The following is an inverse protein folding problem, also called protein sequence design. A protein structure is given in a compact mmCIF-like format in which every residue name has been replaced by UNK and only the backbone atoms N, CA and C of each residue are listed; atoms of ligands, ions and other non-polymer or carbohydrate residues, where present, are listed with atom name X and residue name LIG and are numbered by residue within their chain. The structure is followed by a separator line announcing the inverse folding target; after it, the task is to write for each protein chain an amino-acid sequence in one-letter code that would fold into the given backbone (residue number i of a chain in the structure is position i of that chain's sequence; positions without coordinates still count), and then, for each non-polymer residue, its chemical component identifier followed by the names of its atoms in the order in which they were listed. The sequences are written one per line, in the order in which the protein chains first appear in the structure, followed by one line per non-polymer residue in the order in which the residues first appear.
data_IF_595551897436
#
_entry.id   IF_595551897436
#
_cell.length_a   1.000
_cell.length_b   1.000
_cell.length_c   1.000
_cell.angle_alpha   90.00
_cell.angle_beta   90.00
_cell.angle_gamma   90.00
#
_symmetry.space_group_name_H-M   'P 1'
#
loop_
_entity.id
_entity.type
_entity.pdbx_description
1 polymer ?
#
# COMPACT_ATOMS: atom_id res chain seq x y z
N UNK A 1 18.19 -13.08 12.83
CA UNK A 1 18.72 -11.53 13.28
C UNK A 1 18.79 -12.15 14.76
N UNK A 2 19.90 -11.64 15.16
CA UNK A 2 20.05 -11.81 16.74
C UNK A 2 19.67 -11.18 17.51
N UNK A 3 18.98 -12.00 18.94
CA UNK A 3 19.02 -10.87 19.69
C UNK A 3 18.93 -9.49 19.99
N UNK A 4 19.86 -8.69 19.74
CA UNK A 4 20.62 -7.85 20.02
C UNK A 4 20.51 -6.94 18.75
N UNK A 5 20.02 -7.24 18.02
CA UNK A 5 19.81 -6.37 16.89
C UNK A 5 18.39 -5.24 17.05
N UNK A 6 18.90 -3.99 16.92
CA UNK A 6 18.18 -3.00 17.25
C UNK A 6 18.43 -2.06 16.33
N UNK A 7 18.84 -1.87 15.25
CA UNK A 7 18.65 -1.17 14.40
C UNK A 7 17.54 -1.11 13.31
N UNK A 8 17.06 0.05 13.03
CA UNK A 8 15.62 0.12 12.14
C UNK A 8 15.03 -0.61 12.48
N UNK A 9 14.10 -1.56 11.51
CA UNK A 9 12.79 -2.28 11.56
C UNK A 9 13.05 -3.51 11.57
N UNK A 10 12.55 -4.67 12.48
CA UNK A 10 13.00 -5.88 12.26
C UNK A 10 12.18 -6.50 10.73
N UNK A 11 13.40 -6.96 10.85
CA UNK A 11 13.08 -7.93 9.38
C UNK A 11 12.39 -9.62 10.20
N UNK A 12 11.17 -9.26 10.02
CA UNK A 12 10.77 -10.63 10.28
C UNK A 12 10.71 -12.03 9.69
N UNK A 13 11.67 -12.72 10.06
CA UNK A 13 12.18 -14.08 9.70
C UNK A 13 11.57 -15.36 10.64
N UNK A 14 10.73 -16.12 9.75
CA UNK A 14 10.31 -17.81 10.00
C UNK A 14 10.72 -18.73 9.44
N UNK A 15 10.71 -20.05 10.17
CA UNK A 15 10.88 -20.99 9.12
C UNK A 15 9.67 -21.86 8.80
N UNK A 16 9.02 -21.44 8.80
CA UNK A 16 7.35 -21.04 7.66
C UNK A 16 7.94 -20.03 6.25
N UNK A 17 8.07 -19.29 6.51
CA UNK A 17 8.63 -18.34 5.79
C UNK A 17 10.07 -19.19 4.78
N UNK A 18 10.85 -19.41 5.26
CA UNK A 18 11.80 -20.11 4.72
C UNK A 18 11.37 -21.30 4.21
N UNK A 19 10.54 -22.00 4.63
CA UNK A 19 10.00 -23.57 3.81
C UNK A 19 9.00 -22.95 2.53
N UNK A 20 8.35 -21.91 2.96
CA UNK A 20 7.88 -21.35 1.69
C UNK A 20 8.62 -20.46 0.53
N UNK A 21 10.01 -19.96 0.99
CA UNK A 21 10.60 -19.16 -0.01
C UNK A 21 11.48 -20.59 -0.85
N UNK A 22 11.56 -21.90 -0.25
CA UNK A 22 12.38 -22.29 -0.74
C UNK A 22 11.51 -23.38 -1.60
N UNK A 23 10.00 -23.55 -1.54
CA UNK A 23 8.76 -24.23 -2.27
C UNK A 23 8.55 -23.43 -3.37
N UNK A 24 8.63 -21.93 -3.52
CA UNK A 24 8.39 -20.93 -4.03
C UNK A 24 9.92 -21.32 -5.59
N UNK A 25 10.88 -21.34 -4.96
CA UNK A 25 11.87 -21.11 -5.60
C UNK A 25 12.33 -22.27 -6.31
N UNK A 26 11.27 -23.49 -5.51
CA UNK A 26 11.49 -24.96 -5.96
C UNK A 26 10.30 -24.98 -7.40
N UNK A 27 9.73 -24.34 -7.48
CA UNK A 27 8.14 -24.40 -8.37
C UNK A 27 8.94 -23.88 -9.71
N UNK A 28 9.70 -22.05 -9.45
CA UNK A 28 10.11 -21.41 -10.33
C UNK A 28 9.11 -20.47 -11.39
N UNK A 29 8.20 -20.72 -10.65
CA UNK A 29 6.37 -20.21 -11.22
C UNK A 29 6.79 -18.59 -11.62
N UNK A 30 6.37 -18.23 -12.63
CA UNK A 30 6.30 -16.51 -13.42
C UNK A 30 4.56 -16.40 -12.87
N UNK A 31 4.37 -16.00 -12.41
CA UNK A 31 2.70 -15.47 -12.25
C UNK A 31 2.33 -14.12 -12.55
N UNK A 32 2.70 -14.13 -13.78
CA UNK A 32 2.72 -12.81 -14.26
C UNK A 32 0.86 -12.81 -15.41
N UNK A 33 0.37 -13.99 -15.38
CA UNK A 33 -0.78 -13.33 -15.55
C UNK A 33 -1.68 -15.06 -15.29
N UNK A 34 -3.15 -14.85 -15.30
CA UNK A 34 -3.51 -16.15 -14.75
C UNK A 34 -3.37 -17.44 -15.54
N UNK A 35 -3.29 -17.28 -16.40
CA UNK A 35 -2.92 -18.33 -17.38
C UNK A 35 -1.52 -19.00 -17.19
N UNK A 36 -0.36 -18.28 -16.69
CA UNK A 36 0.96 -18.81 -16.47
C UNK A 36 0.20 -19.67 -15.37
N UNK A 37 0.29 -18.99 -14.16
CA UNK A 37 0.03 -19.71 -12.93
C UNK A 37 -1.32 -19.19 -12.04
N UNK A 38 -2.39 -20.51 -12.30
CA UNK A 38 -3.82 -19.74 -11.85
C UNK A 38 -3.65 -20.06 -10.11
N UNK A 39 -2.85 -21.11 -9.88
CA UNK A 39 -2.46 -21.50 -8.51
C UNK A 39 -1.92 -20.18 -7.69
N UNK A 40 -0.77 -19.63 -8.35
CA UNK A 40 -0.33 -18.35 -7.72
C UNK A 40 -1.37 -17.23 -7.54
N UNK A 41 -1.81 -16.34 -8.25
CA UNK A 41 -2.80 -15.93 -8.24
C UNK A 41 -4.04 -16.10 -7.22
N UNK A 42 -4.65 -16.93 -7.83
CA UNK A 42 -5.78 -17.55 -6.61
C UNK A 42 -5.61 -17.53 -5.34
N UNK A 43 -4.32 -18.01 -4.84
CA UNK A 43 -3.77 -18.44 -3.43
C UNK A 43 -3.52 -16.61 -2.66
N UNK A 44 -2.56 -16.22 -3.55
CA UNK A 44 -2.51 -14.62 -3.19
C UNK A 44 -3.77 -13.48 -3.02
N UNK A 45 -4.72 -14.12 -3.39
CA UNK A 45 -5.80 -13.62 -3.41
C UNK A 45 -6.59 -13.79 -2.18
N UNK A 46 -6.90 -15.13 -1.93
CA UNK A 46 -7.24 -15.50 -0.44
C UNK A 46 -6.29 -15.35 0.93
N UNK A 47 -4.96 -14.99 0.54
CA UNK A 47 -3.96 -14.54 1.67
C UNK A 47 -4.26 -13.37 1.68
N UNK A 48 -4.28 -12.53 0.79
CA UNK A 48 -4.96 -11.44 0.99
C UNK A 48 -6.17 -10.64 1.67
N UNK A 49 -7.15 -11.55 1.55
CA UNK A 49 -8.39 -11.86 2.37
C UNK A 49 -8.94 -12.15 3.69
N UNK A 50 -7.30 -13.21 3.90
CA UNK A 50 -7.35 -13.09 5.30
C UNK A 50 -6.49 -12.44 6.37
N UNK A 51 -5.67 -11.78 5.49
CA UNK A 51 -5.02 -10.61 6.36
C UNK A 51 -5.75 -9.46 6.15
N UNK A 52 -6.35 -9.01 5.59
CA UNK A 52 -7.60 -7.56 5.34
C UNK A 52 -8.74 -8.23 6.55
N UNK A 53 -9.40 -9.42 6.55
CA UNK A 53 -9.84 -9.94 7.68
C UNK A 53 -9.07 -9.62 9.02
N UNK A 54 -7.93 -10.22 9.20
CA UNK A 54 -7.05 -9.65 10.37
C UNK A 54 -6.51 -8.42 10.46
N UNK A 55 -6.33 -7.89 9.90
CA UNK A 55 -6.55 -5.98 10.42
C UNK A 55 -7.34 -5.34 10.29
N UNK A 56 -9.60 -6.09 10.30
CA UNK A 56 -10.35 -5.51 9.73
C UNK A 56 -10.84 -4.62 9.52
N UNK A 57 -9.78 -5.20 8.57
CA UNK A 57 -9.96 -3.29 6.90
C UNK A 57 -11.64 -3.28 6.37
N UNK A 58 -11.76 -2.27 5.78
CA UNK A 58 -13.29 -2.20 5.11
C UNK A 58 -13.49 -2.89 4.23
N UNK A 59 -14.73 -3.54 3.98
CA UNK A 59 -15.69 -4.77 2.56
C UNK A 59 -14.60 -4.03 1.60
N UNK A 60 -14.40 -2.77 1.29
CA UNK A 60 -13.98 -2.20 0.07
C UNK A 60 -12.73 -2.81 -0.49
N UNK A 61 -11.84 -2.87 0.50
CA UNK A 61 -10.56 -3.38 0.00
C UNK A 61 -10.64 -5.27 0.18
N UNK A 62 -11.55 -6.27 0.63
CA UNK A 62 -12.05 -7.09 0.28
C UNK A 62 -12.11 -7.70 -0.75
N UNK A 63 -11.48 -8.82 -1.74
CA UNK A 63 -12.21 -9.15 -2.58
C UNK A 63 -13.28 -10.19 -2.23
N UNK A 64 -14.10 -9.57 -3.18
CA UNK A 64 -16.02 -10.18 -3.16
C UNK A 64 -15.82 -10.73 -4.39
N UNK A 65 -16.83 -12.22 -4.32
CA UNK A 65 -17.18 -13.04 -5.13
C UNK A 65 -17.43 -12.72 -6.92
N UNK A 66 -17.61 -11.73 -6.73
CA UNK A 66 -18.28 -10.65 -8.14
C UNK A 66 -16.91 -9.64 -9.18
N UNK A 67 -15.73 -9.89 -8.01
CA UNK A 67 -14.42 -9.20 -8.67
C UNK A 67 -14.97 -7.73 -9.10
N UNK A 68 -16.48 -7.24 -8.44
CA UNK A 68 -16.77 -5.98 -8.25
C UNK A 68 -16.06 -4.82 -7.04
N UNK A 69 -15.16 -4.32 -6.79
CA UNK A 69 -14.90 -3.71 -5.76
C UNK A 69 -13.13 -3.94 -5.38
N UNK A 70 -12.60 -3.55 -4.34
CA UNK A 70 -11.05 -3.42 -4.55
C UNK A 70 -10.67 -4.66 -4.10
N UNK A 71 -9.26 -4.91 -3.89
CA UNK A 71 -8.12 -6.18 -3.60
C UNK A 71 -6.96 -5.86 -3.28
N UNK A 72 -6.50 -6.99 -2.79
CA UNK A 72 -4.97 -6.99 -2.00
C UNK A 72 -4.13 -7.74 -3.45
N UNK A 73 -2.64 -7.24 -3.20
CA UNK A 73 -1.71 -7.69 -4.01
C UNK A 73 -0.44 -7.83 -3.13
N UNK A 74 0.31 -8.63 -3.45
CA UNK A 74 1.63 -8.45 -3.05
C UNK A 74 2.64 -7.89 -3.37
N UNK A 75 3.14 -7.11 -2.94
CA UNK A 75 4.48 -6.73 -3.82
C UNK A 75 5.86 -6.64 -2.93
N UNK A 76 7.14 -6.52 -3.66
CA UNK A 76 8.21 -6.66 -2.79
C UNK A 76 8.40 -5.92 -1.75
N UNK A 77 8.16 -4.33 -2.33
CA UNK A 77 7.94 -3.66 -1.43
C UNK A 77 7.07 -2.37 -0.68
N UNK A 78 7.11 -2.06 -0.13
CA UNK A 78 6.19 -0.25 0.03
C UNK A 78 6.28 0.49 -0.67
N UNK A 79 8.19 0.75 -1.17
CA UNK A 79 7.85 1.72 -2.57
C UNK A 79 7.67 1.33 -3.94
N UNK A 80 7.22 0.50 -4.09
CA UNK A 80 6.65 -0.23 -5.28
C UNK A 80 5.36 -0.08 -5.30
N UNK A 81 4.53 -0.55 -4.07
CA UNK A 81 3.08 -0.02 -3.83
C UNK A 81 2.82 1.53 -4.14
N UNK A 82 3.63 2.08 -3.49
CA UNK A 82 3.56 3.56 -3.52
C UNK A 82 3.53 4.37 -4.78
N UNK A 83 4.53 3.52 -5.25
CA UNK A 83 4.71 4.09 -6.87
C UNK A 83 3.66 3.47 -7.84
N UNK A 84 2.94 2.26 -7.76
CA UNK A 84 1.87 1.84 -8.29
C UNK A 84 0.49 2.61 -8.11
N UNK A 85 0.39 2.88 -6.33
CA UNK A 85 -0.51 3.86 -6.43
C UNK A 85 -0.83 5.30 -6.51
N UNK A 86 0.38 5.74 -6.75
CA UNK A 86 0.89 7.17 -7.19
C UNK A 86 0.81 7.31 -8.74
N UNK A 87 0.83 6.25 -9.40
CA UNK A 87 0.92 6.30 -10.71
C UNK A 87 -0.38 6.28 -11.43
N UNK A 88 -1.26 5.83 -10.18
CA UNK A 88 -3.24 5.25 -10.55
C UNK A 88 -3.44 6.56 -10.47
N UNK A 89 -3.33 7.32 -9.46
CA UNK A 89 -3.65 8.93 -9.06
C UNK A 89 -3.41 9.54 -9.96
N UNK A 90 -1.93 9.91 -10.22
CA UNK A 90 -1.68 10.34 -11.46
C UNK A 90 -2.63 10.30 -13.24
N UNK A 91 -2.74 8.81 -12.96
CA UNK A 91 -3.25 8.60 -14.28
C UNK A 91 -4.78 9.06 -14.36
N UNK A 92 -5.34 8.68 -12.84
CA UNK A 92 -6.92 8.99 -13.24
C UNK A 92 -6.85 10.78 -13.27
N UNK A 93 -6.17 11.20 -11.99
CA UNK A 93 -6.44 12.77 -12.52
C UNK A 93 -5.76 13.42 -13.36
N UNK A 94 -5.19 13.50 -14.11
CA UNK A 94 -4.79 13.61 -15.63
C UNK A 94 -5.73 13.11 -16.59
N UNK A 95 -6.54 12.12 -16.56
CA UNK A 95 -7.95 11.45 -16.81
C UNK A 95 -8.74 12.90 -17.08
N UNK A 96 -8.63 13.43 -16.01
CA UNK A 96 -10.10 14.77 -15.67
C UNK A 96 -9.38 16.08 -16.04
N UNK A 97 -8.03 16.62 -15.83
CA UNK A 97 -7.56 17.51 -16.04
C UNK A 97 -6.65 17.81 -17.68
N UNK A 98 -5.86 16.67 -18.53
CA UNK A 98 -5.50 16.94 -19.41
C UNK A 98 -3.98 16.47 -19.12
N UNK A 99 -3.44 15.44 -20.08
CA UNK A 99 -2.43 14.85 -19.69
C UNK A 99 -1.01 16.28 -19.85
N UNK A 100 -0.99 17.39 -20.74
CA UNK A 100 -0.30 18.13 -20.27
C UNK A 100 -0.12 19.17 -19.14
N UNK A 101 -1.16 18.82 -18.06
CA UNK A 101 -1.20 19.40 -16.57
C UNK A 101 -0.17 18.49 -15.46
N UNK A 102 0.60 17.36 -16.49
CA UNK A 102 1.05 16.86 -15.27
C UNK A 102 2.93 17.94 -14.29
N UNK A 103 3.06 18.12 -14.75
CA UNK A 103 3.94 19.74 -14.41
C UNK A 103 3.42 20.25 -13.52
N UNK A 104 2.03 20.36 -12.89
CA UNK A 104 1.22 20.96 -12.42
C UNK A 104 0.85 20.07 -11.21
N UNK A 105 1.07 18.96 -11.34
CA UNK A 105 0.58 17.60 -9.65
C UNK A 105 1.30 17.66 -9.03
N UNK A 106 0.60 17.83 -7.38
CA UNK A 106 1.24 17.90 -6.26
C UNK A 106 0.89 16.98 -5.53
N UNK A 107 2.12 16.44 -4.71
CA UNK A 107 2.06 14.85 -3.77
C UNK A 107 2.39 15.20 -2.77
N UNK A 108 1.93 15.26 -1.30
CA UNK A 108 1.80 15.14 0.04
C UNK A 108 2.01 14.48 1.02
N UNK A 109 3.32 14.29 1.30
CA UNK A 109 3.48 13.62 2.61
C UNK A 109 3.89 14.09 3.90
N UNK A 110 3.76 13.17 5.06
CA UNK A 110 3.59 13.56 6.55
C UNK A 110 4.60 14.88 7.23
N UNK A 111 5.55 15.13 6.74
CA UNK A 111 6.28 15.94 7.20
C UNK A 111 6.58 17.31 5.95
N UNK A 112 5.26 17.22 5.10
CA UNK A 112 5.60 18.72 3.94
C UNK A 112 4.40 19.34 4.05
N UNK A 113 3.47 19.37 5.01
CA UNK A 113 2.26 19.93 4.98
C UNK A 113 2.42 21.65 4.89
N UNK A 114 3.11 22.16 4.81
CA UNK A 114 3.67 23.81 4.69
C UNK A 114 3.87 24.00 3.02
N UNK A 115 2.56 24.82 2.47
CA UNK A 115 2.17 25.27 1.34
C UNK A 115 1.90 24.64 0.07
N UNK A 116 0.34 24.73 0.13
CA UNK A 116 -0.21 24.62 -1.73
C UNK A 116 0.64 25.86 -2.35
N UNK A 117 1.54 26.04 -3.12
CA UNK A 117 1.94 26.96 -3.80
C UNK A 117 1.11 27.15 -5.34
N UNK A 118 0.88 28.03 -5.58
CA UNK A 118 -0.58 28.60 -5.81
C UNK A 118 -0.07 28.21 -7.52
N UNK A 119 -1.07 27.05 -7.86
CA UNK A 119 -1.15 26.84 -9.25
C UNK A 119 -0.77 25.47 -9.18
N UNK A 120 -0.81 24.92 -8.53
CA UNK A 120 -0.09 23.54 -8.44
C UNK A 120 -2.03 22.49 -7.99
N UNK A 121 -1.87 21.34 -8.55
CA UNK A 121 -2.82 20.88 -8.30
C UNK A 121 -2.59 19.48 -7.57
N UNK A 122 -3.28 19.31 -6.24
CA UNK A 122 -3.14 18.05 -5.42
C UNK A 122 -3.42 17.20 -6.11
N UNK A 123 -2.89 15.64 -6.14
CA UNK A 123 -3.45 14.51 -6.52
C UNK A 123 -3.20 13.16 -5.81
N UNK A 124 -2.24 13.22 -4.73
CA UNK A 124 -1.76 12.18 -3.96
C UNK A 124 -1.24 12.80 -2.62
N UNK A 125 -1.79 11.90 -1.62
CA UNK A 125 -1.57 12.12 -0.48
C UNK A 125 -1.00 11.18 0.57
N UNK A 126 0.43 10.62 0.82
CA UNK A 126 0.94 9.35 1.61
C UNK A 126 0.50 9.56 3.01
N UNK A 127 -0.13 9.22 3.68
CA UNK A 127 0.04 9.09 5.45
C UNK A 127 0.13 8.04 6.11
N UNK A 128 0.64 8.08 7.22
CA UNK A 128 1.81 7.27 7.75
C UNK A 128 1.79 7.43 9.13
N UNK A 129 1.16 5.52 9.20
CA UNK A 129 1.14 5.26 10.57
C UNK A 129 2.41 4.28 10.91
N UNK A 130 3.46 4.92 11.79
CA UNK A 130 4.75 4.54 11.93
C UNK A 130 6.07 5.17 11.40
N UNK A 131 5.88 6.37 11.54
CA UNK A 131 6.70 7.15 11.21
C UNK A 131 8.50 6.58 10.83
N UNK A 132 9.06 5.72 10.03
CA UNK A 132 10.60 5.31 10.84
C UNK A 132 11.50 6.43 11.67
N UNK A 133 11.85 7.32 11.79
CA UNK A 133 12.03 8.36 12.69
C UNK A 133 11.68 7.82 14.25
N UNK A 134 10.25 7.93 14.18
CA UNK A 134 9.47 8.40 15.77
C UNK A 134 8.64 7.29 16.25
N UNK A 135 8.30 6.40 15.48
CA UNK A 135 6.97 5.84 14.84
C UNK A 135 5.57 6.46 15.35
N UNK A 136 5.40 8.03 15.28
CA UNK A 136 4.80 8.47 14.64
C UNK A 136 3.47 8.11 13.83
N UNK A 137 2.24 8.80 14.44
CA UNK A 137 1.14 7.99 13.42
C UNK A 137 0.26 9.79 13.03
N UNK A 138 0.12 9.67 11.77
CA UNK A 138 -0.38 10.39 11.15
C UNK A 138 -2.22 10.81 11.77
N UNK A 139 -2.92 11.79 11.45
CA UNK A 139 -4.14 11.48 11.94
C UNK A 139 -4.98 11.19 10.21
N UNK A 140 -5.30 9.63 10.06
CA UNK A 140 -5.73 8.85 9.14
C UNK A 140 -7.29 10.34 8.48
N UNK A 141 -7.84 9.73 9.92
CA UNK A 141 -9.71 10.47 9.76
C UNK A 141 -9.25 11.64 9.21
N UNK A 142 -8.68 12.43 9.92
CA UNK A 142 -8.63 14.07 9.70
C UNK A 142 -7.98 14.01 8.05
N UNK A 143 -7.02 13.51 7.63
CA UNK A 143 -6.52 13.93 6.22
C UNK A 143 -7.46 13.17 5.25
N UNK A 144 -8.32 12.06 5.75
CA UNK A 144 -8.68 11.66 5.00
C UNK A 144 -10.20 12.68 4.31
N UNK A 145 -10.88 13.34 5.47
CA UNK A 145 -11.62 14.29 5.30
C UNK A 145 -11.38 15.40 4.62
N UNK A 146 -10.14 16.27 4.26
CA UNK A 146 -9.36 17.23 3.82
C UNK A 146 -9.10 16.36 2.29
N UNK A 147 -8.66 15.39 2.18
CA UNK A 147 -8.30 14.86 1.13
C UNK A 147 -9.51 14.41 -0.05
N UNK A 148 -10.35 13.72 0.52
CA UNK A 148 -11.77 14.01 -0.23
C UNK A 148 -12.81 15.17 -0.80
N UNK A 149 -12.14 16.73 0.12
CA UNK A 149 -12.99 18.14 -0.59
C UNK A 149 -11.68 18.21 -1.78
N UNK A 150 -10.69 18.15 -1.77
CA UNK A 150 -9.48 18.22 -2.92
C UNK A 150 -9.81 17.12 -4.07
N UNK A 151 -10.89 16.05 -4.00
CA UNK A 151 -10.72 14.86 -5.03
C UNK A 151 -9.12 14.33 -4.71
N UNK A 152 -8.11 14.16 -3.75
CA UNK A 152 -6.60 13.79 -3.41
C UNK A 152 -6.98 11.92 -3.07
N UNK A 153 -5.76 11.23 -4.28
CA UNK A 153 -5.93 9.71 -3.51
C UNK A 153 -4.83 9.53 -2.30
N UNK A 154 -5.60 9.17 -1.35
CA UNK A 154 -5.08 8.67 -0.21
C UNK A 154 -4.46 7.55 -0.30
N UNK A 155 -3.11 7.28 0.27
CA UNK A 155 -1.97 6.05 0.42
C UNK A 155 -2.05 6.02 2.09
N UNK A 156 -2.29 4.72 2.30
CA UNK A 156 -1.84 5.19 3.86
C UNK A 156 -0.67 3.74 3.92
N UNK A 157 0.56 4.16 4.46
CA UNK A 157 1.86 3.49 4.56
C UNK A 157 1.90 3.33 6.20
N UNK A 158 1.57 1.89 6.24
CA UNK A 158 1.71 1.37 7.80
C UNK A 158 2.48 0.32 7.52
N UNK A 159 4.06 0.14 6.68
CA UNK A 159 5.09 -0.48 6.15
C UNK A 159 5.46 -1.22 7.86
N UNK A 160 5.50 -0.65 9.01
CA UNK A 160 6.23 -1.01 10.27
C UNK A 160 4.81 -1.97 10.83
N UNK A 161 4.12 -0.73 11.40
CA UNK A 161 2.85 -0.34 12.19
C UNK A 161 2.32 -1.19 12.37
N UNK A 162 1.40 -1.78 10.47
CA UNK A 162 0.33 -2.45 10.14
C UNK A 162 0.09 -3.37 10.30
N UNK A 163 1.13 -4.40 10.76
CA UNK A 163 1.44 -5.62 11.53
C UNK A 163 0.64 -5.76 12.97
N UNK A 164 1.10 -4.89 13.44
CA UNK A 164 0.20 -4.35 15.16
C UNK A 164 -1.41 -4.31 15.14
N UNK A 165 -1.86 -4.02 13.81
CA UNK A 165 -3.04 -3.94 13.91
C UNK A 165 -4.15 -5.28 13.65
N UNK A 166 -3.15 -6.36 14.10
CA UNK A 166 -3.66 -7.33 13.98
C UNK A 166 -4.56 -7.88 15.63
N UNK A 167 -4.00 -7.15 16.19
CA UNK A 167 -4.55 -7.00 17.82
C UNK A 167 -5.52 -5.84 18.13
N UNK A 168 -6.91 -6.02 18.42
CA UNK A 168 -7.64 -5.10 18.78
C UNK A 168 -7.72 -4.42 20.12
#
# INVERSE_FOLDING_TARGET
MSPNYYAYFPSSGSIARFIGEMLSNGFNVVGFNWLSSPAATELETIVMNWLGKMLNLPKCFIFSSNFKGGGGVLLGTTCEAILCTLVTARDEKLSQIGKENIGKLAVYCSDQTHNVENGLVPCFLCATVGTTATNAIDPIKSLCNVAKEYDIWVHVDAAYAGSTCICP
#
